data_IF_855483676604
#
_entry.id   IF_855483676604
#
_cell.length_a   1.000
_cell.length_b   1.000
_cell.length_c   1.000
_cell.angle_alpha   90.00
_cell.angle_beta   90.00
_cell.angle_gamma   90.00
#
_symmetry.space_group_name_H-M   'P 1'
#
loop_
_entity.id
_entity.type
_entity.pdbx_description
1 polymer ?
#
# COMPACT_ATOMS: atom_id res chain seq x y z
N UNK A 1 -45.69 17.40 -0.86
CA UNK A 1 -44.69 16.72 -0.48
C UNK A 1 -44.40 15.34 -1.38
N UNK A 2 -45.30 14.49 -1.81
CA UNK A 2 -44.86 13.55 -2.60
C UNK A 2 -45.19 13.90 -3.75
N UNK A 3 -45.57 14.84 -4.84
CA UNK A 3 -45.70 15.84 -5.68
C UNK A 3 -43.97 16.49 -5.89
N UNK A 4 -43.42 17.09 -4.59
CA UNK A 4 -42.00 17.55 -5.06
C UNK A 4 -41.23 16.59 -4.89
N UNK A 5 -41.08 15.77 -3.80
CA UNK A 5 -40.28 14.20 -3.77
C UNK A 5 -39.51 13.81 -5.46
N UNK A 6 -40.94 13.39 -5.86
CA UNK A 6 -41.08 13.44 -7.69
C UNK A 6 -39.80 13.95 -8.26
N UNK A 7 -40.23 15.36 -8.33
CA UNK A 7 -39.35 16.10 -9.05
C UNK A 7 -37.87 16.24 -8.88
N UNK A 8 -36.82 15.53 -7.75
CA UNK A 8 -36.04 15.57 -6.78
C UNK A 8 -35.00 14.02 -7.28
N UNK A 9 -36.22 13.23 -7.88
CA UNK A 9 -36.15 11.96 -8.12
C UNK A 9 -35.69 11.08 -6.87
N UNK A 10 -36.28 11.20 -5.73
CA UNK A 10 -35.86 10.85 -4.01
C UNK A 10 -37.67 10.81 -3.42
N UNK A 11 -37.45 9.51 -2.92
CA UNK A 11 -38.52 9.43 -1.90
C UNK A 11 -38.98 10.60 -1.07
N UNK A 12 -40.17 10.85 -0.12
CA UNK A 12 -40.38 11.92 0.69
C UNK A 12 -40.08 12.06 1.97
N UNK A 13 -39.01 10.59 2.64
CA UNK A 13 -38.50 10.79 3.79
C UNK A 13 -37.18 11.39 3.64
N UNK A 14 -36.48 10.90 2.59
CA UNK A 14 -35.22 11.15 2.20
C UNK A 14 -35.41 12.90 1.71
N UNK A 15 -36.19 13.38 0.81
CA UNK A 15 -36.79 15.14 0.90
C UNK A 15 -36.54 15.62 1.85
N UNK A 16 -37.44 14.55 2.74
CA UNK A 16 -37.68 15.70 4.34
C UNK A 16 -36.60 15.64 5.33
N UNK A 17 -35.68 14.71 5.14
CA UNK A 17 -34.10 14.68 5.38
C UNK A 17 -32.99 15.92 4.85
N UNK A 18 -33.23 15.93 3.97
CA UNK A 18 -32.91 16.84 3.11
C UNK A 18 -32.92 17.76 3.43
N UNK A 19 -34.48 18.71 3.70
CA UNK A 19 -34.58 19.68 4.45
C UNK A 19 -34.51 19.94 5.72
N UNK A 20 -34.04 19.44 6.37
CA UNK A 20 -34.00 19.25 7.65
C UNK A 20 -32.23 18.88 8.03
N UNK A 21 -31.55 18.61 7.37
CA UNK A 21 -30.37 18.80 7.57
C UNK A 21 -29.59 20.39 6.56
N UNK A 22 -30.50 20.56 5.17
CA UNK A 22 -30.30 21.87 4.98
C UNK A 22 -30.55 23.04 5.73
N UNK A 23 -31.46 22.84 6.37
CA UNK A 23 -31.62 23.89 7.35
C UNK A 23 -31.40 23.86 8.80
N UNK A 24 -30.33 23.13 8.91
CA UNK A 24 -29.71 22.81 10.15
C UNK A 24 -28.67 23.99 10.55
N UNK A 25 -28.76 24.44 11.80
CA UNK A 25 -27.37 25.34 12.20
C UNK A 25 -25.80 25.02 12.25
N UNK A 26 -25.00 25.51 11.28
CA UNK A 26 -23.69 24.69 10.67
C UNK A 26 -23.90 24.10 9.63
N UNK A 27 -25.02 24.29 8.56
CA UNK A 27 -24.82 23.17 7.45
C UNK A 27 -23.89 23.77 6.84
N UNK A 28 -23.74 25.10 6.37
CA UNK A 28 -21.94 25.36 5.70
C UNK A 28 -21.05 24.35 5.67
N UNK A 29 -20.99 24.42 7.21
CA UNK A 29 -19.30 23.77 7.88
C UNK A 29 -19.98 22.09 7.51
N UNK A 30 -21.25 22.13 8.01
CA UNK A 30 -21.30 20.01 7.18
C UNK A 30 -21.03 20.27 6.09
N UNK A 31 -21.44 20.83 4.98
CA UNK A 31 -21.52 20.74 3.89
C UNK A 31 -19.86 20.68 3.46
N UNK A 32 -19.10 21.92 3.85
CA UNK A 32 -17.45 22.01 3.79
C UNK A 32 -16.68 20.25 4.28
N UNK A 33 -17.16 20.06 5.00
CA UNK A 33 -16.79 18.75 5.88
C UNK A 33 -16.69 17.63 5.12
N UNK A 34 -18.22 17.11 4.65
CA UNK A 34 -18.84 16.16 3.41
C UNK A 34 -17.96 16.67 2.38
N UNK A 35 -17.97 17.69 1.57
CA UNK A 35 -16.57 17.90 0.54
C UNK A 35 -15.68 17.60 0.69
N UNK A 36 -14.41 18.19 1.78
CA UNK A 36 -13.40 17.62 2.38
C UNK A 36 -13.13 16.16 2.33
N UNK A 37 -13.85 14.79 2.67
CA UNK A 37 -14.13 13.73 2.35
C UNK A 37 -14.06 13.48 1.17
N UNK A 38 -13.59 13.63 0.01
CA UNK A 38 -14.22 13.68 -1.26
C UNK A 38 -14.77 12.66 -2.19
N UNK A 39 -15.53 12.47 -1.41
CA UNK A 39 -16.72 11.55 -1.61
C UNK A 39 -16.46 9.76 -1.19
N UNK A 40 -15.69 9.99 0.26
CA UNK A 40 -15.60 8.50 0.62
C UNK A 40 -16.87 8.14 0.96
N UNK A 41 -16.79 7.00 1.00
CA UNK A 41 -18.41 6.13 0.96
C UNK A 41 -18.56 5.72 2.87
N UNK A 42 -17.53 5.86 3.34
CA UNK A 42 -17.83 5.61 5.17
C UNK A 42 -17.10 6.60 5.99
N UNK A 43 -17.24 7.71 5.72
CA UNK A 43 -15.98 8.47 6.79
C UNK A 43 -15.77 8.19 7.86
N UNK A 44 -14.27 8.20 8.52
CA UNK A 44 -14.46 8.43 10.12
C UNK A 44 -14.51 9.38 11.07
N UNK A 45 -15.45 9.27 11.71
CA UNK A 45 -16.03 10.46 12.28
C UNK A 45 -15.08 10.54 13.76
N UNK A 46 -14.38 12.26 14.08
CA UNK A 46 -13.60 12.18 15.06
C UNK A 46 -14.31 12.89 16.18
N UNK A 47 -14.36 12.12 17.21
CA UNK A 47 -14.66 13.65 18.29
C UNK A 47 -13.42 13.72 19.21
N UNK A 48 -13.18 14.71 20.01
CA UNK A 48 -11.86 15.70 20.93
C UNK A 48 -11.35 17.01 20.86
N UNK A 49 -10.76 17.10 20.69
CA UNK A 49 -10.09 18.26 21.28
C UNK A 49 -8.35 18.00 20.98
N UNK A 50 -7.68 19.07 20.48
CA UNK A 50 -6.51 19.30 20.05
C UNK A 50 -6.02 20.81 20.52
N UNK A 51 -4.79 20.98 21.27
CA UNK A 51 -4.38 21.84 21.96
C UNK A 51 -2.47 22.30 21.33
N UNK A 52 -2.05 22.98 20.15
CA UNK A 52 -0.78 23.07 20.24
C UNK A 52 -0.48 24.30 21.16
N UNK A 53 1.06 24.14 21.64
CA UNK A 53 1.55 24.81 23.45
C UNK A 53 3.20 25.28 22.39
N UNK A 54 3.58 26.45 22.90
CA UNK A 54 5.04 26.57 22.54
C UNK A 54 5.55 25.81 23.95
N UNK A 55 6.66 25.16 23.03
CA UNK A 55 7.65 24.43 24.30
C UNK A 55 7.86 24.96 25.29
N UNK A 56 8.42 26.28 25.11
CA UNK A 56 9.19 26.91 25.95
C UNK A 56 8.66 27.32 26.93
N UNK A 57 7.30 28.57 26.12
CA UNK A 57 6.75 29.31 27.31
C UNK A 57 5.62 28.73 27.75
N UNK A 58 4.84 27.53 27.16
CA UNK A 58 3.68 27.21 27.28
C UNK A 58 2.17 27.66 27.22
N UNK A 59 2.63 28.70 26.39
CA UNK A 59 1.51 29.62 25.81
C UNK A 59 0.54 28.74 24.56
N UNK A 60 -0.76 28.88 24.89
CA UNK A 60 -1.31 27.93 23.69
C UNK A 60 -1.59 29.25 22.52
N UNK A 61 -0.79 28.39 21.09
CA UNK A 61 -0.68 28.80 20.24
C UNK A 61 -1.97 28.58 19.09
N UNK A 62 -2.75 27.31 19.12
CA UNK A 62 -3.60 26.80 18.84
C UNK A 62 -4.67 26.01 19.71
N UNK A 63 -5.95 26.16 19.29
CA UNK A 63 -6.62 25.05 20.06
C UNK A 63 -7.84 25.07 19.37
N UNK A 64 -8.04 23.63 19.19
CA UNK A 64 -9.72 22.92 18.52
C UNK A 64 -10.31 22.29 19.36
N UNK A 65 -11.43 22.09 19.07
CA UNK A 65 -12.82 21.06 19.68
C UNK A 65 -13.26 20.77 18.69
N UNK A 66 -14.27 19.59 18.83
CA UNK A 66 -15.47 18.89 17.92
C UNK A 66 -16.56 19.27 18.61
N UNK A 67 -16.64 20.18 20.31
CA UNK A 67 -17.68 20.51 20.24
C UNK A 67 -18.40 21.45 19.65
N UNK A 68 -18.05 22.70 19.25
CA UNK A 68 -18.50 23.56 18.03
C UNK A 68 -18.47 23.41 16.28
N UNK A 69 -18.49 21.26 16.33
CA UNK A 69 -18.49 21.46 15.20
C UNK A 69 -20.05 20.70 14.94
N UNK A 70 -20.74 20.51 13.67
CA UNK A 70 -22.36 19.90 13.43
C UNK A 70 -21.94 18.64 13.92
N UNK A 71 -22.98 18.44 14.71
CA UNK A 71 -23.19 17.36 15.69
C UNK A 71 -21.98 16.65 16.23
N UNK A 72 -21.35 17.43 16.41
CA UNK A 72 -19.92 17.59 17.90
C UNK A 72 -18.99 16.19 16.99
N UNK A 73 -18.78 16.28 16.12
CA UNK A 73 -17.78 15.63 15.36
C UNK A 73 -17.16 16.25 13.49
N UNK A 74 -16.32 15.47 13.68
CA UNK A 74 -14.81 15.99 12.49
C UNK A 74 -15.17 14.85 11.52
N UNK A 75 -15.35 14.73 10.48
CA UNK A 75 -15.40 13.73 9.41
C UNK A 75 -14.30 13.75 8.33
N UNK A 76 -13.36 12.65 8.67
CA UNK A 76 -12.17 12.50 7.73
C UNK A 76 -12.23 11.31 7.02
N UNK A 77 -11.91 11.30 5.92
CA UNK A 77 -12.16 10.22 4.73
C UNK A 77 -11.19 9.02 5.32
N UNK A 78 -12.23 7.76 5.11
CA UNK A 78 -11.74 6.37 5.71
C UNK A 78 -10.26 5.95 5.00
N UNK A 79 -9.50 6.89 4.05
CA UNK A 79 -7.91 6.02 3.57
C UNK A 79 -8.07 4.61 3.69
N UNK A 80 -9.54 4.20 3.30
CA UNK A 80 -9.60 2.57 2.84
C UNK A 80 -8.67 2.32 1.47
N UNK A 81 -8.14 1.34 0.91
CA UNK A 81 -7.55 1.75 -0.29
C UNK A 81 -8.41 0.15 -1.05
N UNK A 82 -9.26 -0.32 -0.90
CA UNK A 82 -10.12 -1.40 -1.18
C UNK A 82 -11.19 -0.59 -2.17
N UNK A 83 -11.11 -0.73 -3.46
CA UNK A 83 -12.36 -0.48 -4.39
C UNK A 83 -13.76 -0.99 -3.72
N UNK A 84 -13.64 -2.12 -3.46
CA UNK A 84 -14.55 -2.83 -3.07
C UNK A 84 -15.14 -2.38 -1.50
N UNK A 85 -14.63 -1.19 -0.77
CA UNK A 85 -15.00 -0.98 0.10
C UNK A 85 -15.31 0.45 0.04
N UNK A 86 -14.42 1.24 -0.50
CA UNK A 86 -14.53 2.74 -0.77
C UNK A 86 -13.65 3.20 -1.82
N UNK A 87 -14.55 3.55 -3.13
CA UNK A 87 -14.04 3.34 -4.37
C UNK A 87 -13.43 4.93 -4.42
N UNK A 88 -13.82 5.85 -4.23
CA UNK A 88 -13.49 6.87 -4.23
C UNK A 88 -12.14 7.29 -3.35
N UNK A 89 -11.82 6.63 -1.72
CA UNK A 89 -10.58 7.00 -1.38
C UNK A 89 -9.54 5.88 -1.72
N UNK A 90 -10.05 4.65 -2.38
CA UNK A 90 -9.46 3.98 -3.31
C UNK A 90 -8.64 4.37 -4.39
N UNK A 91 -9.63 5.12 -5.47
CA UNK A 91 -9.11 6.04 -6.49
C UNK A 91 -7.99 7.26 -6.05
N UNK A 92 -8.10 7.82 -5.11
CA UNK A 92 -7.75 8.54 -4.87
C UNK A 92 -6.19 8.31 -4.84
N UNK A 93 -6.14 7.38 -3.46
CA UNK A 93 -4.54 6.45 -3.23
C UNK A 93 -4.30 5.89 -3.79
N UNK A 94 -5.02 5.21 -5.43
CA UNK A 94 -4.44 4.76 -6.56
C UNK A 94 -3.62 5.93 -7.60
N UNK A 95 -4.17 6.92 -7.41
CA UNK A 95 -3.50 7.52 -8.20
C UNK A 95 -2.18 8.46 -8.11
N UNK A 96 -2.36 8.59 -6.61
CA UNK A 96 -1.04 9.11 -5.99
C UNK A 96 0.21 8.06 -5.72
N UNK A 97 -0.29 7.06 -5.74
CA UNK A 97 0.83 5.82 -5.61
C UNK A 97 1.23 5.92 -7.34
N UNK A 98 0.51 6.14 -8.77
CA UNK A 98 1.16 6.34 -9.75
C UNK A 98 1.78 7.12 -9.99
N UNK A 99 1.37 8.63 -9.09
CA UNK A 99 2.36 9.87 -9.93
C UNK A 99 3.97 9.34 -9.09
N UNK A 100 3.93 9.15 -7.64
CA UNK A 100 4.80 8.88 -7.01
C UNK A 100 5.73 8.00 -7.67
N UNK A 101 5.31 6.55 -8.15
CA UNK A 101 5.99 5.51 -8.65
C UNK A 101 6.42 6.32 -10.30
N UNK A 102 5.05 7.12 -11.10
CA UNK A 102 6.42 7.30 -12.43
C UNK A 102 7.35 8.56 -12.23
N UNK A 103 7.28 9.45 -11.04
CA UNK A 103 8.25 10.76 -10.59
C UNK A 103 9.65 9.56 -10.73
N UNK A 104 9.10 8.81 -9.51
CA UNK A 104 10.38 7.52 -9.62
C UNK A 104 11.29 6.81 -11.00
N UNK A 105 10.41 6.50 -11.36
CA UNK A 105 10.54 6.13 -12.84
C UNK A 105 11.84 6.90 -13.64
N UNK A 106 10.79 7.97 -13.85
CA UNK A 106 10.92 8.83 -15.59
C UNK A 106 11.50 9.81 -15.40
N UNK A 107 11.61 10.77 -13.73
CA UNK A 107 11.25 11.92 -13.18
C UNK A 107 10.02 12.88 -13.30
N UNK A 108 10.27 13.45 -12.68
CA UNK A 108 8.59 15.20 -12.58
C UNK A 108 9.25 16.28 -12.25
N UNK A 109 9.44 17.17 -12.55
CA UNK A 109 10.14 18.24 -11.90
C UNK A 109 8.90 19.26 -11.07
N UNK A 110 8.03 18.99 -11.64
CA UNK A 110 6.63 19.89 -10.63
C UNK A 110 6.67 18.71 -9.63
N UNK A 111 6.96 17.57 -9.13
CA UNK A 111 7.15 16.80 -7.60
C UNK A 111 8.86 16.47 -7.33
N UNK A 112 9.46 17.38 -8.00
CA UNK A 112 10.82 17.69 -7.09
C UNK A 112 11.76 16.13 -7.67
N UNK A 113 11.84 15.78 -8.31
CA UNK A 113 12.30 14.66 -9.04
C UNK A 113 12.81 14.83 -10.44
N UNK A 114 14.10 14.65 -10.61
CA UNK A 114 14.64 15.43 -12.02
C UNK A 114 14.36 14.43 -13.13
N UNK A 115 14.92 14.13 -14.28
CA UNK A 115 14.46 13.96 -15.09
C UNK A 115 16.08 12.72 -15.60
N UNK A 116 17.01 13.14 -14.71
CA UNK A 116 18.40 12.58 -14.94
C UNK A 116 18.10 10.84 -13.69
N UNK A 117 17.28 10.35 -13.13
CA UNK A 117 16.73 9.60 -12.33
C UNK A 117 15.85 7.96 -13.50
N UNK A 118 15.67 8.88 -14.59
CA UNK A 118 15.51 7.61 -15.73
C UNK A 118 16.92 6.90 -16.29
N UNK A 119 18.18 7.20 -15.86
CA UNK A 119 19.59 6.99 -15.77
C UNK A 119 19.76 6.07 -14.88
N UNK A 120 19.26 6.09 -13.84
CA UNK A 120 19.71 5.45 -12.28
C UNK A 120 19.39 3.96 -12.52
N UNK A 121 20.20 3.14 -11.68
CA UNK A 121 20.07 1.54 -12.23
C UNK A 121 18.56 1.30 -11.08
N UNK A 122 17.81 0.79 -11.36
CA UNK A 122 16.61 -0.22 -11.47
C UNK A 122 16.55 -1.27 -11.94
N UNK A 123 15.26 -2.19 -10.66
CA UNK A 123 14.72 -3.30 -10.96
C UNK A 123 13.68 -3.77 -10.86
N UNK A 124 12.72 -4.17 -11.45
CA UNK A 124 11.49 -4.43 -11.21
C UNK A 124 11.26 -6.03 -10.77
N UNK A 125 11.05 -5.76 -9.71
CA UNK A 125 11.59 -7.51 -8.88
C UNK A 125 9.93 -8.03 -8.46
N UNK A 126 9.48 -9.06 -8.70
CA UNK A 126 8.53 -10.28 -7.98
C UNK A 126 8.93 -10.46 -7.05
N UNK A 127 8.77 -11.25 -5.61
CA UNK A 127 9.17 -11.97 -4.62
C UNK A 127 8.10 -12.11 -4.56
N UNK A 128 7.61 -13.42 -4.84
CA UNK A 128 6.70 -14.60 -4.41
C UNK A 128 6.61 -15.49 -3.51
N UNK A 129 5.69 -15.92 -2.73
CA UNK A 129 5.71 -16.98 -1.48
C UNK A 129 5.89 -18.28 -2.62
N UNK A 130 6.84 -19.14 -1.40
CA UNK A 130 6.97 -20.25 -2.03
C UNK A 130 5.54 -21.07 -1.96
N UNK A 131 5.75 -22.64 -2.39
CA UNK A 131 4.49 -23.44 -2.74
C UNK A 131 3.94 -23.85 -1.42
N UNK A 132 2.85 -24.06 -0.76
CA UNK A 132 2.19 -24.43 0.27
C UNK A 132 1.28 -25.77 -0.42
N UNK A 133 1.68 -26.47 -1.35
CA UNK A 133 1.03 -27.29 -2.18
C UNK A 133 0.35 -27.07 -3.44
N UNK A 134 -0.18 -27.81 -4.40
CA UNK A 134 -0.63 -28.15 -5.94
C UNK A 134 -2.18 -27.00 -5.19
N UNK A 135 -2.08 -25.94 -6.21
CA UNK A 135 -3.70 -25.39 -5.94
C UNK A 135 -4.36 -25.26 -7.46
N UNK A 136 -5.76 -25.27 -7.72
CA UNK A 136 -6.42 -25.14 -9.11
C UNK A 136 -5.92 -23.70 -9.83
N UNK A 137 -5.72 -23.49 -10.85
CA UNK A 137 -5.18 -23.17 -11.85
C UNK A 137 -5.65 -23.03 -12.82
N UNK A 138 -5.16 -21.65 -13.85
CA UNK A 138 -5.10 -21.81 -15.59
C UNK A 138 -3.78 -21.97 -15.96
N UNK A 139 -3.72 -23.00 -16.62
CA UNK A 139 -2.48 -23.09 -17.17
C UNK A 139 -2.51 -22.33 -18.50
N UNK A 140 -1.59 -22.22 -19.40
CA UNK A 140 -1.27 -21.69 -20.71
C UNK A 140 -1.31 -22.12 -21.65
N UNK A 141 -0.77 -23.76 -21.48
CA UNK A 141 -1.43 -24.95 -22.44
C UNK A 141 -2.14 -26.09 -21.60
N UNK A 142 -3.22 -26.53 -22.06
CA UNK A 142 -3.80 -27.80 -21.50
C UNK A 142 -4.72 -26.96 -20.11
N UNK A 143 -5.24 -28.11 -19.38
CA UNK A 143 -5.94 -28.19 -18.10
C UNK A 143 -5.47 -28.25 -16.89
N UNK A 144 -6.71 -27.92 -16.21
CA UNK A 144 -5.55 -27.71 -14.42
C UNK A 144 -5.61 -29.41 -14.29
N UNK A 145 -4.27 -29.51 -13.57
CA UNK A 145 -4.10 -30.73 -12.99
C UNK A 145 -5.52 -31.87 -12.32
N UNK A 146 -6.62 -31.21 -12.07
CA UNK A 146 -7.60 -31.43 -11.41
C UNK A 146 -8.19 -32.41 -12.76
N UNK A 147 -8.16 -31.93 -13.99
CA UNK A 147 -8.38 -32.21 -15.25
C UNK A 147 -9.80 -31.19 -15.96
N UNK A 148 -10.05 -30.39 -14.93
CA UNK A 148 -10.99 -29.54 -15.61
C UNK A 148 -9.90 -28.05 -16.11
N UNK A 149 -11.05 -27.54 -17.59
CA UNK A 149 -10.27 -26.21 -17.83
C UNK A 149 -11.20 -25.13 -17.05
N UNK A 150 -10.55 -24.46 -16.48
CA UNK A 150 -11.19 -23.66 -15.69
C UNK A 150 -11.63 -22.31 -16.25
N UNK A 151 -13.21 -21.68 -16.19
CA UNK A 151 -13.21 -20.32 -16.53
C UNK A 151 -12.16 -19.27 -15.49
N UNK A 152 -12.05 -17.89 -16.14
CA UNK A 152 -11.50 -16.64 -15.02
C UNK A 152 -11.65 -16.38 -13.85
N UNK A 153 -12.84 -16.42 -13.81
CA UNK A 153 -13.95 -15.98 -12.65
C UNK A 153 -14.11 -17.63 -11.68
N UNK A 154 -13.87 -19.14 -12.13
CA UNK A 154 -14.36 -19.68 -11.67
C UNK A 154 -13.57 -19.80 -9.61
N UNK A 155 -14.29 -19.98 -9.14
CA UNK A 155 -14.41 -19.76 -7.57
C UNK A 155 -13.31 -20.66 -7.11
N UNK A 156 -12.82 -21.77 -7.90
CA UNK A 156 -11.64 -23.16 -7.33
C UNK A 156 -10.34 -22.12 -7.46
N UNK A 157 -10.25 -21.15 -7.96
CA UNK A 157 -8.58 -20.43 -8.70
C UNK A 157 -8.30 -20.43 -7.55
N UNK A 158 -6.88 -20.93 -7.25
CA UNK A 158 -6.08 -20.67 -6.05
C UNK A 158 -6.84 -21.44 -5.08
N UNK A 159 -7.62 -22.39 -4.96
CA UNK A 159 -8.08 -23.17 -4.15
C UNK A 159 -6.87 -24.60 -4.07
N UNK A 160 -6.92 -24.83 -2.88
CA UNK A 160 -5.98 -26.72 -2.96
C UNK A 160 -6.64 -27.50 -4.01
N UNK A 161 -5.94 -28.17 -4.48
CA UNK A 161 -6.05 -29.19 -5.24
C UNK A 161 -6.76 -30.72 -4.54
N UNK A 162 -6.05 -30.69 -2.97
CA UNK A 162 -6.17 -31.43 -2.02
C UNK A 162 -5.89 -30.53 -0.75
N UNK A 163 -7.27 -29.98 -0.01
CA UNK A 163 -7.47 -29.59 0.94
C UNK A 163 -6.66 -30.36 2.76
N UNK A 164 -6.47 -31.68 2.34
CA UNK A 164 -6.22 -32.31 3.47
C UNK A 164 -4.49 -32.66 3.58
N UNK A 165 -3.92 -32.17 2.41
CA UNK A 165 -2.62 -32.42 2.14
C UNK A 165 -1.87 -30.88 2.14
N UNK A 166 -2.63 -29.91 1.74
CA UNK A 166 -2.26 -28.44 1.57
C UNK A 166 -1.65 -27.62 2.96
N UNK A 167 -0.62 -27.50 3.37
CA UNK A 167 0.32 -26.58 3.99
C UNK A 167 -0.39 -25.10 4.50
N UNK A 168 -1.98 -25.30 5.30
CA UNK A 168 -2.77 -23.90 5.23
C UNK A 168 -1.46 -23.35 6.65
N UNK A 169 -1.00 -23.98 7.53
CA UNK A 169 -0.27 -23.28 8.73
C UNK A 169 0.99 -22.63 7.98
N UNK A 170 1.52 -22.90 7.11
CA UNK A 170 2.76 -22.32 6.21
C UNK A 170 2.21 -21.22 5.31
N UNK A 171 0.81 -21.47 4.62
CA UNK A 171 0.61 -20.15 4.08
C UNK A 171 0.23 -19.26 5.32
N UNK A 172 -0.66 -19.15 6.45
CA UNK A 172 -1.07 -18.35 7.18
C UNK A 172 0.31 -18.03 7.70
N UNK A 173 1.42 -18.20 8.21
CA UNK A 173 2.30 -17.83 8.69
C UNK A 173 3.21 -16.79 7.97
N UNK A 174 3.21 -17.36 6.31
CA UNK A 174 3.61 -16.47 5.15
C UNK A 174 3.08 -15.25 5.26
N UNK A 175 1.86 -15.00 5.00
CA UNK A 175 0.95 -13.65 5.19
C UNK A 175 0.90 -13.31 6.24
N UNK A 176 1.09 -13.79 7.76
CA UNK A 176 1.35 -13.03 8.95
C UNK A 176 2.74 -12.23 8.65
N UNK A 177 3.66 -13.13 8.62
CA UNK A 177 4.65 -12.36 8.59
C UNK A 177 5.93 -11.89 7.62
N UNK A 178 4.80 -11.50 6.30
CA UNK A 178 5.31 -10.97 4.93
C UNK A 178 5.53 -9.61 5.36
N UNK A 179 5.52 -9.15 6.00
CA UNK A 179 6.20 -7.51 6.55
C UNK A 179 7.55 -7.82 7.20
N UNK A 180 7.93 -8.75 7.92
CA UNK A 180 9.38 -8.92 8.84
C UNK A 180 10.21 -9.88 7.87
N UNK A 181 9.31 -10.75 6.83
CA UNK A 181 10.08 -10.91 5.33
C UNK A 181 10.43 -10.24 4.35
N UNK A 182 9.83 -9.03 4.60
CA UNK A 182 9.83 -7.66 3.41
C UNK A 182 11.23 -7.18 4.28
N UNK A 183 11.15 -6.48 5.86
CA UNK A 183 12.03 -5.73 6.50
C UNK A 183 13.39 -6.56 6.39
N UNK A 184 13.43 -8.24 6.65
CA UNK A 184 15.21 -8.66 6.45
C UNK A 184 15.09 -8.61 4.69
N UNK A 185 14.55 -8.71 3.57
CA UNK A 185 14.82 -8.86 2.63
C UNK A 185 15.41 -7.24 2.30
N UNK A 186 14.74 -6.07 2.74
CA UNK A 186 15.77 -4.77 2.78
C UNK A 186 16.73 -4.52 3.44
N UNK A 187 17.67 -5.51 4.71
CA UNK A 187 18.59 -5.70 5.44
C UNK A 187 19.50 -6.20 4.61
N UNK A 188 19.26 -7.14 4.08
CA UNK A 188 20.24 -8.45 3.52
C UNK A 188 20.62 -7.41 2.42
N UNK A 189 19.22 -7.05 1.94
CA UNK A 189 19.72 -6.10 -0.01
C UNK A 189 20.50 -5.05 0.21
N UNK A 190 20.65 -4.20 1.30
CA UNK A 190 21.64 -2.86 1.45
C UNK A 190 23.16 -3.87 1.89
N UNK A 191 23.25 -4.67 2.63
CA UNK A 191 24.53 -5.74 2.87
C UNK A 191 25.34 -6.62 1.45
N UNK A 192 24.46 -6.55 0.74
CA UNK A 192 24.42 -7.45 -0.63
C UNK A 192 25.43 -6.57 -1.24
N UNK A 193 24.47 -5.14 -1.80
CA UNK A 193 24.88 -4.03 -2.42
C UNK A 193 26.36 -3.40 -1.97
N UNK A 194 26.24 -3.20 -0.51
CA UNK A 194 28.04 -2.69 -0.14
C UNK A 194 29.14 -4.04 -0.17
N UNK A 195 28.83 -5.32 0.16
CA UNK A 195 29.60 -6.24 -0.52
C UNK A 195 30.15 -6.26 -1.54
N UNK A 196 29.18 -6.25 -2.68
CA UNK A 196 29.33 -5.70 -4.14
C UNK A 196 30.30 -5.01 -4.95
N UNK A 197 29.70 -4.02 -3.62
CA UNK A 197 30.89 -2.75 -4.44
C UNK A 197 32.20 -2.17 -3.51
N UNK A 198 32.32 -3.83 -2.23
CA UNK A 198 33.80 -3.87 -1.75
C UNK A 198 33.64 -2.66 -0.96
N UNK A 199 32.56 -2.58 -0.22
CA UNK A 199 32.50 -1.49 0.76
C UNK A 199 31.73 -2.19 2.21
N UNK A 200 32.53 -1.51 3.13
CA UNK A 200 31.43 -1.71 4.65
C UNK A 200 29.88 -0.82 4.09
N UNK A 201 28.96 -1.57 5.01
CA UNK A 201 27.60 -0.80 5.06
C UNK A 201 27.52 0.54 5.16
N UNK A 202 28.42 1.11 6.63
CA UNK A 202 28.71 2.45 6.54
C UNK A 202 28.58 3.22 5.31
N UNK A 203 30.24 2.73 4.58
CA UNK A 203 30.95 3.54 3.22
C UNK A 203 29.68 3.83 2.41
N UNK A 204 28.99 2.61 2.38
CA UNK A 204 27.74 2.57 1.01
C UNK A 204 26.69 3.02 1.26
N UNK A 205 26.44 3.29 2.64
CA UNK A 205 25.38 4.48 2.89
C UNK A 205 26.02 5.89 2.75
N UNK A 206 27.23 6.52 2.91
CA UNK A 206 27.43 7.57 2.84
C UNK A 206 27.80 8.09 0.92
N UNK A 207 27.64 6.57 0.25
CA UNK A 207 28.18 6.96 -1.34
C UNK A 207 26.62 6.71 -1.88
N UNK A 208 25.90 5.81 -1.73
CA UNK A 208 24.68 5.03 -2.41
C UNK A 208 23.41 5.08 -1.66
N UNK A 209 22.52 5.61 -2.07
CA UNK A 209 20.72 4.87 -1.41
C UNK A 209 20.56 4.22 -2.20
N UNK A 210 19.61 3.18 -1.31
CA UNK A 210 18.80 2.05 -1.57
C UNK A 210 17.67 2.94 -1.72
N UNK A 211 16.70 3.03 -2.98
CA UNK A 211 15.46 3.47 -2.49
C UNK A 211 14.69 2.45 -3.75
N UNK A 212 13.14 2.11 -2.83
CA UNK A 212 12.52 1.02 -3.50
C UNK A 212 10.85 1.73 -3.49
N UNK A 213 10.54 1.47 -4.47
CA UNK A 213 8.42 1.57 -3.99
C UNK A 213 7.94 0.17 -4.32
N UNK A 214 7.08 -0.27 -3.22
CA UNK A 214 6.96 -1.45 -3.13
C UNK A 214 5.00 -1.45 -2.85
N UNK A 215 4.40 -2.58 -3.84
CA UNK A 215 3.23 -2.92 -3.57
C UNK A 215 2.79 -4.44 -2.91
N UNK A 216 2.24 -4.87 -2.31
CA UNK A 216 2.01 -5.97 -1.54
C UNK A 216 0.56 -6.52 -2.02
N UNK A 217 0.44 -7.53 -2.91
CA UNK A 217 -0.72 -7.88 -3.55
C UNK A 217 -1.45 -9.53 -2.98
N UNK A 218 -2.15 -9.90 -3.24
CA UNK A 218 -2.55 -11.69 -2.61
C UNK A 218 -2.79 -11.92 -4.44
N UNK A 219 -2.12 -13.25 -4.53
CA UNK A 219 -2.20 -13.91 -5.42
C UNK A 219 -3.52 -14.76 -5.45
N UNK A 220 -4.24 -15.31 -6.32
CA UNK A 220 -5.56 -15.74 -6.43
C UNK A 220 -5.61 -16.81 -5.38
N UNK A 221 -4.27 -17.70 -5.24
CA UNK A 221 -4.41 -18.74 -3.65
C UNK A 221 -4.32 -18.26 -2.56
N UNK A 222 -4.39 -17.24 -2.08
CA UNK A 222 -4.37 -16.19 -1.35
C UNK A 222 -2.78 -15.62 -0.24
N UNK A 223 -2.07 -16.12 -1.52
CA UNK A 223 -0.25 -16.11 -0.42
C UNK A 223 -0.20 -14.31 -1.04
N UNK A 224 0.25 -13.19 0.30
CA UNK A 224 0.95 -12.40 -0.31
C UNK A 224 1.87 -12.54 -1.17
N UNK A 225 2.59 -12.06 -2.13
CA UNK A 225 3.27 -11.18 -3.01
C UNK A 225 3.58 -9.89 -2.76
N UNK A 226 5.35 -9.18 -3.26
CA UNK A 226 5.40 -8.01 -3.39
C UNK A 226 6.04 -8.03 -5.07
N UNK A 227 5.31 -6.64 -5.41
CA UNK A 227 6.09 -6.06 -6.39
C UNK A 227 6.98 -4.81 -6.10
N UNK A 228 7.76 -4.82 -6.08
CA UNK A 228 9.12 -3.86 -5.76
C UNK A 228 9.99 -3.01 -7.15
N UNK A 229 9.70 -1.96 -7.28
CA UNK A 229 10.60 -1.29 -7.93
C UNK A 229 12.00 -0.31 -7.20
N UNK A 230 13.29 -1.11 -7.10
CA UNK A 230 14.18 -1.28 -6.41
C UNK A 230 15.59 0.05 -7.50
N UNK A 231 15.80 0.99 -6.85
CA UNK A 231 16.68 1.69 -7.32
C UNK A 231 17.96 2.28 -6.72
N UNK A 232 19.16 2.19 -6.93
CA UNK A 232 20.55 2.70 -6.50
C UNK A 232 20.30 4.31 -7.09
N UNK A 233 20.39 5.23 -5.87
CA UNK A 233 20.84 6.85 -5.83
C UNK A 233 21.87 7.19 -5.41
N UNK A 234 22.62 8.30 -5.58
CA UNK A 234 23.59 9.38 -4.85
C UNK A 234 23.29 9.07 -3.54
N UNK A 235 24.14 9.87 -2.69
CA UNK A 235 24.13 9.88 -1.27
C UNK A 235 22.30 10.82 -0.83
N UNK A 236 22.39 11.80 -1.47
CA UNK A 236 20.73 12.51 -1.49
C UNK A 236 19.79 12.05 -2.05
N UNK A 237 19.84 11.15 -2.37
CA UNK A 237 18.52 10.96 -3.52
C UNK A 237 18.63 10.90 -5.38
N UNK A 238 17.45 10.74 -5.36
CA UNK A 238 17.29 10.81 -7.01
C UNK A 238 17.88 12.22 -7.43
N UNK A 239 18.33 13.43 -7.04
CA UNK A 239 19.27 14.59 -7.31
C UNK A 239 20.45 14.09 -7.59
N UNK A 240 20.68 13.07 -7.06
CA UNK A 240 22.45 12.80 -7.31
C UNK A 240 22.36 11.44 -8.04
N UNK A 241 23.50 11.71 -8.99
CA UNK A 241 23.71 10.48 -9.71
C UNK A 241 24.39 9.19 -8.92
N UNK A 242 23.99 8.03 -8.83
CA UNK A 242 24.62 6.65 -8.32
C UNK A 242 25.96 6.69 -8.72
N UNK A 243 26.92 6.55 -7.51
CA UNK A 243 28.64 5.94 -8.35
C UNK A 243 28.74 5.04 -9.18
N UNK A 244 29.60 4.93 -9.88
CA UNK A 244 30.14 4.34 -10.98
C UNK A 244 29.94 2.67 -10.78
N UNK A 245 30.25 2.28 -9.54
CA UNK A 245 29.74 0.73 -9.68
C UNK A 245 28.68 0.27 -9.64
N UNK A 246 27.28 1.52 -9.11
CA UNK A 246 26.53 0.59 -9.36
C UNK A 246 25.52 0.36 -10.31
N UNK A 247 25.16 -0.46 -10.80
CA UNK A 247 24.57 -1.12 -12.13
C UNK A 247 23.66 -2.18 -11.68
N UNK A 248 22.82 -2.10 -13.09
CA UNK A 248 21.43 -3.01 -12.71
C UNK A 248 22.11 -4.37 -12.76
N UNK A 249 23.50 -5.13 -13.20
CA UNK A 249 23.40 -6.09 -13.11
C UNK A 249 23.75 -6.43 -11.25
N UNK A 250 24.52 -5.78 -10.75
CA UNK A 250 25.08 -6.14 -9.45
C UNK A 250 23.44 -5.89 -8.23
N UNK A 251 23.03 -4.44 -8.67
CA UNK A 251 21.70 -4.92 -8.20
C UNK A 251 20.76 -5.55 -8.34
N UNK A 252 20.59 -6.70 -9.09
CA UNK A 252 20.19 -7.86 -9.65
C UNK A 252 20.12 -8.56 -8.41
N UNK A 253 22.09 -8.79 -8.65
CA UNK A 253 22.68 -10.07 -7.94
C UNK A 253 21.71 -9.98 -6.24
N UNK A 254 22.32 -8.58 -5.98
CA UNK A 254 21.89 -8.37 -4.36
C UNK A 254 20.89 -8.88 -4.30
N UNK A 255 19.63 -8.38 -4.95
CA UNK A 255 18.15 -8.77 -4.63
C UNK A 255 18.03 -9.94 -4.95
N UNK A 256 18.35 -11.05 -5.79
CA UNK A 256 18.66 -12.14 -5.47
C UNK A 256 18.94 -13.36 -4.24
N UNK A 257 20.48 -12.65 -4.27
CA UNK A 257 20.97 -13.04 -2.65
C UNK A 257 20.18 -12.67 -1.50
N UNK A 258 19.67 -11.38 -1.13
CA UNK A 258 18.85 -10.87 -0.58
C UNK A 258 17.88 -11.73 -0.45
N UNK A 259 17.14 -11.59 -0.91
CA UNK A 259 15.50 -12.52 -1.42
C UNK A 259 15.52 -14.15 -0.74
N UNK A 260 16.53 -15.10 -1.30
CA UNK A 260 17.24 -16.18 -1.10
C UNK A 260 17.24 -16.28 0.63
N UNK A 261 17.93 -15.57 1.20
CA UNK A 261 18.37 -14.93 2.42
C UNK A 261 17.23 -15.00 3.31
N UNK A 262 16.18 -13.93 2.86
CA UNK A 262 15.79 -13.63 3.97
C UNK A 262 14.32 -14.78 4.34
N UNK A 263 14.50 -15.38 5.75
CA UNK A 263 13.54 -16.11 6.34
C UNK A 263 13.57 -15.56 7.48
N UNK A 264 12.57 -15.61 8.55
CA UNK A 264 12.22 -15.53 9.11
C UNK A 264 11.92 -16.47 10.74
N UNK A 265 12.84 -16.70 11.74
CA UNK A 265 12.62 -17.69 12.34
C UNK A 265 11.54 -17.59 13.46
N UNK A 266 10.85 -18.73 13.69
CA UNK A 266 9.63 -18.32 14.66
C UNK A 266 9.28 -19.63 15.65
N UNK A 267 9.09 -19.36 16.96
CA UNK A 267 9.39 -20.84 17.92
C UNK A 267 8.03 -21.32 17.47
N UNK A 268 8.42 -22.38 17.76
CA UNK A 268 6.84 -23.48 17.12
C UNK A 268 6.25 -23.58 18.07
N UNK A 269 4.90 -23.94 17.10
CA UNK A 269 3.58 -23.42 17.82
C UNK A 269 2.59 -24.88 17.62
N UNK A 270 2.99 -25.75 18.62
CA UNK A 270 2.31 -27.13 18.53
C UNK A 270 3.46 -28.13 17.80
N UNK A 271 2.21 -28.79 16.49
CA UNK A 271 2.72 -29.47 15.57
C UNK A 271 2.99 -28.59 14.58
N UNK A 272 2.76 -27.03 14.78
CA UNK A 272 3.49 -26.20 13.65
C UNK A 272 4.77 -25.56 14.02
N UNK A 273 5.65 -25.38 12.69
CA UNK A 273 6.65 -24.67 13.00
C UNK A 273 6.74 -23.12 13.35
#
# INVERSE_FOLDING_TARGET
MAGTAAIVGTDPLTLADLLRVANAPGFDRWQEQVRRTGGCSDPIHLEGMTTTRDAKSGQVLYSYSTQGEPGGRLRVACGNRRASRCPSCAWTYAGDTFHLIRAGLTGDVAKGTPVTVRTHPKVFATLTAPSFGPVHNRPTKGVCRCGTDHPEDSPLLGTALNPGTYDYAGAVLWNNHAGDLWRRFTIYLRREVAARAGLSQKEAAEVCRVSFGKVAEFQKRGAVHFHAIVRLDGPDGPETAPPGWASVALLTDAIQAAANRATVPLPPSGDYP
#
